data_IF_935623797866
#
_entry.id   IF_935623797866
#
_cell.length_a   1.000
_cell.length_b   1.000
_cell.length_c   1.000
_cell.angle_alpha   90.00
_cell.angle_beta   90.00
_cell.angle_gamma   90.00
#
_symmetry.space_group_name_H-M   'P 1'
#
loop_
_entity.id
_entity.type
_entity.pdbx_description
1 polymer ?
#
# COMPACT_ATOMS: atom_id res chain seq x y z
N UNK A 1 5.15 4.11 -10.90
CA UNK A 1 5.41 3.26 -9.99
C UNK A 1 4.06 3.23 -9.18
N UNK A 2 4.75 3.12 -8.06
CA UNK A 2 3.62 3.30 -6.56
C UNK A 2 2.85 4.71 -6.71
N UNK A 3 3.97 5.59 -7.11
CA UNK A 3 3.30 7.24 -7.42
C UNK A 3 2.35 7.24 -8.34
N UNK A 4 2.28 6.64 -9.83
CA UNK A 4 1.07 6.87 -10.36
C UNK A 4 -0.08 6.42 -9.94
N UNK A 5 0.08 5.03 -9.01
CA UNK A 5 -1.28 4.90 -8.21
C UNK A 5 -1.67 5.93 -7.40
N UNK A 6 -0.82 6.36 -7.15
CA UNK A 6 -1.05 7.53 -5.50
C UNK A 6 -2.05 8.64 -6.25
N UNK A 7 -1.31 8.77 -7.33
CA UNK A 7 -1.65 10.41 -7.62
C UNK A 7 -2.73 9.89 -9.04
N UNK A 8 -3.71 8.89 -9.51
CA UNK A 8 -4.77 8.38 -9.70
C UNK A 8 -5.89 8.09 -8.94
N UNK A 9 -5.52 7.41 -7.78
CA UNK A 9 -6.78 7.05 -6.76
C UNK A 9 -6.46 8.01 -5.48
N UNK A 10 -5.42 8.35 -4.99
CA UNK A 10 -5.28 9.21 -3.81
C UNK A 10 -5.75 8.62 -2.75
N UNK A 11 -5.50 7.69 -2.50
CA UNK A 11 -5.71 6.81 -1.66
C UNK A 11 -4.79 7.25 0.11
N UNK A 12 -6.22 7.29 0.76
CA UNK A 12 -5.73 7.58 2.17
C UNK A 12 -4.81 6.55 2.82
N UNK A 13 -3.71 5.37 2.74
CA UNK A 13 -3.28 4.20 3.04
C UNK A 13 -2.90 3.26 1.59
N UNK A 14 -1.48 2.98 1.33
CA UNK A 14 -1.08 2.04 0.58
C UNK A 14 -0.52 0.79 1.60
N UNK A 15 -1.03 -0.02 1.85
CA UNK A 15 -0.20 -0.94 2.43
C UNK A 15 0.44 -2.54 1.16
N UNK A 16 1.95 -2.37 2.03
CA UNK A 16 2.99 -3.38 1.27
C UNK A 16 2.90 -4.73 1.21
N UNK A 17 2.68 -5.65 1.05
CA UNK A 17 1.84 -7.39 0.91
C UNK A 17 3.96 -7.47 0.56
N UNK A 18 3.62 -9.12 0.42
CA UNK A 18 4.87 -9.80 0.17
C UNK A 18 5.95 -9.88 1.19
N UNK A 19 6.71 -10.76 0.49
CA UNK A 19 8.21 -10.67 1.36
C UNK A 19 8.78 -9.44 1.23
N UNK A 20 9.02 -8.51 0.24
CA UNK A 20 9.60 -7.74 -0.14
C UNK A 20 9.26 -6.69 1.10
N UNK A 21 7.79 -6.40 1.43
CA UNK A 21 7.18 -5.55 2.59
C UNK A 21 8.11 -5.25 3.85
N UNK A 22 9.30 -6.22 3.81
CA UNK A 22 9.78 -6.74 5.74
C UNK A 22 11.10 -5.76 5.05
N UNK A 23 11.50 -5.34 3.87
CA UNK A 23 12.85 -4.37 3.73
C UNK A 23 12.59 -2.88 4.49
N UNK A 24 13.23 -2.36 5.70
CA UNK A 24 12.84 -1.35 6.35
C UNK A 24 13.10 -0.15 4.68
N UNK A 25 14.19 -0.27 4.10
CA UNK A 25 14.74 0.82 2.94
C UNK A 25 13.22 1.28 2.56
N UNK A 26 12.31 0.47 2.02
CA UNK A 26 10.98 0.59 1.36
C UNK A 26 10.01 1.97 2.51
N UNK A 27 10.07 1.94 3.39
CA UNK A 27 9.64 3.25 4.30
C UNK A 27 10.49 3.99 4.86
N UNK A 28 11.97 4.23 4.60
CA UNK A 28 12.73 5.39 4.52
C UNK A 28 12.80 5.96 3.10
N UNK A 29 13.84 5.21 2.72
CA UNK A 29 14.23 6.28 1.12
C UNK A 29 13.00 5.92 0.12
N UNK A 30 12.50 4.57 0.07
CA UNK A 30 11.30 4.11 -0.39
C UNK A 30 10.43 4.92 -0.62
N UNK A 31 10.18 6.31 0.28
CA UNK A 31 8.65 6.87 0.67
C UNK A 31 9.45 8.14 0.05
N UNK A 32 10.55 8.09 0.70
CA UNK A 32 11.07 9.38 -0.54
C UNK A 32 11.47 9.73 -1.80
N UNK A 33 11.62 8.59 -2.79
CA UNK A 33 11.33 8.31 -3.63
C UNK A 33 9.88 8.43 -4.18
N UNK A 34 9.16 7.67 -3.80
CA UNK A 34 7.75 8.44 -4.26
C UNK A 34 7.05 9.73 -4.18
N UNK A 35 7.31 10.41 -3.13
CA UNK A 35 7.21 11.94 -2.33
C UNK A 35 7.83 12.65 -3.90
N UNK A 36 9.07 12.41 -4.25
CA UNK A 36 9.66 13.20 -5.37
C UNK A 36 9.26 13.05 -6.55
N UNK A 37 7.92 11.54 -6.82
CA UNK A 37 7.24 11.36 -8.19
C UNK A 37 5.90 11.89 -8.14
N UNK A 38 4.88 12.03 -6.85
CA UNK A 38 3.72 12.35 -6.78
C UNK A 38 3.75 13.53 -7.33
N UNK A 39 2.46 14.45 -7.78
CA UNK A 39 1.96 15.83 -8.42
C UNK A 39 1.40 16.10 -7.36
N UNK A 40 1.22 16.42 -6.03
CA UNK A 40 0.59 16.46 -5.21
C UNK A 40 1.82 17.39 -4.16
N UNK A 41 1.32 18.65 -3.89
CA UNK A 41 2.22 19.76 -2.83
C UNK A 41 2.32 18.85 -2.11
N UNK A 42 1.26 18.46 -1.38
CA UNK A 42 1.05 17.34 -0.49
C UNK A 42 0.59 15.57 -0.19
N UNK A 43 1.78 15.05 -0.14
CA UNK A 43 1.50 14.25 0.30
C UNK A 43 1.40 13.39 1.80
N UNK A 44 0.12 13.17 1.91
CA UNK A 44 -0.56 12.49 2.98
C UNK A 44 -1.01 10.84 3.42
N UNK A 45 -1.03 10.58 1.75
CA UNK A 45 -1.08 8.60 1.62
C UNK A 45 0.27 7.93 2.55
N UNK A 46 -0.28 6.50 3.36
CA UNK A 46 0.48 6.39 4.65
C UNK A 46 0.92 5.13 3.67
N UNK A 47 2.09 5.21 3.76
CA UNK A 47 2.88 3.80 3.16
C UNK A 47 2.98 2.85 4.66
N UNK A 48 2.44 1.99 4.68
CA UNK A 48 2.42 0.82 5.95
C UNK A 48 2.91 -0.32 5.43
N UNK A 49 3.19 -1.11 6.46
CA UNK A 49 3.66 -2.90 6.36
C UNK A 49 2.33 -3.33 6.58
N UNK A 50 2.21 -4.95 5.79
CA UNK A 50 1.85 -5.12 6.17
C UNK A 50 1.20 -6.38 7.60
N UNK A 51 0.15 -6.47 7.99
CA UNK A 51 0.31 -6.99 9.62
C UNK A 51 -0.05 -8.73 9.57
N UNK A 52 -0.93 -9.39 8.48
CA UNK A 52 -1.24 -10.31 8.31
C UNK A 52 0.02 -11.55 7.30
N UNK A 53 0.65 -11.32 6.94
CA UNK A 53 1.75 -11.93 6.18
C UNK A 53 0.98 -12.55 5.40
N UNK A 54 1.51 -13.83 5.03
CA UNK A 54 1.12 -14.96 4.20
C UNK A 54 -0.31 -15.42 4.21
N UNK A 55 -1.05 -14.77 5.39
CA UNK A 55 -2.34 -15.20 5.32
C UNK A 55 -3.33 -14.25 5.18
N UNK A 56 -2.59 -13.29 4.30
CA UNK A 56 -3.34 -11.82 4.26
C UNK A 56 -4.31 -12.18 3.18
N UNK A 57 -4.25 -13.27 2.30
CA UNK A 57 -5.28 -13.82 0.79
C UNK A 57 -6.19 -14.27 1.50
N UNK A 58 -5.99 -15.54 2.69
CA UNK A 58 -7.19 -16.32 3.37
C UNK A 58 -7.82 -15.64 4.20
N UNK A 59 -7.23 -14.46 4.79
CA UNK A 59 -8.39 -13.61 5.30
C UNK A 59 -8.93 -12.72 4.64
N UNK A 60 -8.41 -11.77 3.55
CA UNK A 60 -9.39 -11.50 2.43
C UNK A 60 -10.56 -12.84 1.91
N UNK A 61 -10.26 -13.64 1.62
CA UNK A 61 -11.39 -14.17 1.29
C UNK A 61 -12.34 -15.01 1.57
N UNK A 62 -11.99 -14.70 3.54
CA UNK A 62 -12.49 -15.21 4.44
C UNK A 62 -14.05 -13.90 4.58
N UNK A 63 -13.38 -12.41 4.14
CA UNK A 63 -14.03 -11.11 4.40
C UNK A 63 -14.56 -10.93 3.16
N UNK A 64 -14.48 -11.52 2.16
CA UNK A 64 -14.98 -11.02 0.48
C UNK A 64 -17.02 -10.91 1.30
N UNK A 65 -17.72 -10.26 1.36
CA UNK A 65 -19.23 -10.77 1.27
C UNK A 65 -19.37 -11.48 0.25
N UNK A 66 -20.11 -12.49 0.58
CA UNK A 66 -21.08 -13.14 -0.35
C UNK A 66 -22.07 -12.32 -1.30
N UNK A 67 -21.80 -12.51 -2.26
CA UNK A 67 -22.78 -11.82 -3.27
C UNK A 67 -24.42 -12.65 -2.77
N UNK A 68 -25.37 -11.55 -2.38
CA UNK A 68 -26.63 -11.72 -2.12
C UNK A 68 -27.01 -11.51 -3.46
N UNK A 69 -27.82 -12.49 -3.95
CA UNK A 69 -28.90 -12.34 -4.87
C UNK A 69 -30.18 -11.81 -4.42
#
# INVERSE_FOLDING_TARGET
GVSNVINILDPDAVVLGGGLSNIPFLYTEGIQSIKDHVFSDEFETKILKNKLGDSSGVFGAALLPRETE
#
